data_IF_783503398788
#
_entry.id   IF_783503398788
#
_cell.length_a   1.000
_cell.length_b   1.000
_cell.length_c   1.000
_cell.angle_alpha   90.00
_cell.angle_beta   90.00
_cell.angle_gamma   90.00
#
_symmetry.space_group_name_H-M   'P 1'
#
loop_
_entity.id
_entity.type
_entity.pdbx_description
1 polymer ?
#
# COMPACT_ATOMS: atom_id res chain seq x y z
N UNK A 1 -2.04 -19.19 13.40
CA UNK A 1 -0.84 -19.84 12.45
C UNK A 1 -1.65 -19.01 11.33
N UNK A 2 -2.68 -18.49 10.61
CA UNK A 2 -3.38 -17.77 9.69
C UNK A 2 -2.47 -16.53 9.35
N UNK A 3 -2.41 -15.87 10.49
CA UNK A 3 -2.30 -14.43 10.38
C UNK A 3 -0.80 -14.13 10.64
N UNK A 4 0.22 -14.96 10.52
CA UNK A 4 1.62 -15.22 10.36
C UNK A 4 1.94 -15.34 8.78
N UNK A 5 0.84 -15.66 7.86
CA UNK A 5 1.07 -16.21 6.40
C UNK A 5 0.27 -14.78 5.79
N UNK A 6 -0.38 -13.48 6.45
CA UNK A 6 -1.33 -13.12 5.85
C UNK A 6 0.10 -11.74 5.26
N UNK A 7 1.30 -11.63 5.84
CA UNK A 7 2.40 -10.13 5.01
C UNK A 7 2.67 -11.28 3.68
N UNK A 8 2.39 -12.74 3.37
CA UNK A 8 2.99 -13.66 1.77
C UNK A 8 1.95 -13.39 1.14
N UNK A 9 0.25 -13.28 1.79
CA UNK A 9 -0.57 -13.71 1.03
C UNK A 9 -0.42 -11.48 0.28
N UNK A 10 -0.87 -10.86 1.47
CA UNK A 10 -0.93 -9.56 0.94
C UNK A 10 0.10 -8.88 -0.16
N UNK A 11 1.13 -9.19 0.73
CA UNK A 11 2.39 -8.89 -0.70
C UNK A 11 2.18 -9.46 -2.05
N UNK A 12 2.26 -10.64 -1.92
CA UNK A 12 2.04 -11.68 -3.11
C UNK A 12 0.67 -11.51 -4.28
N UNK A 13 -0.51 -11.10 -3.21
CA UNK A 13 -1.23 -10.61 -3.68
C UNK A 13 -0.98 -9.51 -5.08
N UNK A 14 -0.68 -8.15 -4.30
CA UNK A 14 -0.40 -6.56 -4.93
C UNK A 14 0.31 -7.09 -5.75
N UNK A 15 1.81 -7.74 -5.87
CA UNK A 15 2.62 -8.10 -7.05
C UNK A 15 2.15 -8.48 -7.91
N UNK A 16 1.46 -9.72 -7.72
CA UNK A 16 0.91 -10.65 -8.76
C UNK A 16 -0.32 -10.09 -9.90
N UNK A 17 -0.98 -8.86 -9.01
CA UNK A 17 -2.12 -7.77 -9.75
C UNK A 17 -1.10 -7.03 -10.94
N UNK A 18 -0.23 -6.42 -10.16
CA UNK A 18 1.12 -6.19 -10.80
C UNK A 18 1.43 -6.22 -11.96
N UNK A 19 1.99 -7.75 -11.99
CA UNK A 19 2.49 -8.13 -13.14
C UNK A 19 1.35 -8.60 -14.28
N UNK A 20 0.38 -8.83 -13.33
CA UNK A 20 -1.07 -9.19 -14.24
C UNK A 20 -1.53 -8.25 -15.44
N UNK A 21 -1.15 -6.97 -14.88
CA UNK A 21 -1.22 -5.71 -15.53
C UNK A 21 -0.12 -5.54 -17.01
N UNK A 22 0.98 -5.33 -16.82
CA UNK A 22 1.73 -5.90 -17.82
C UNK A 22 1.75 -7.08 -18.63
N UNK A 23 1.61 -8.44 -18.25
CA UNK A 23 1.37 -9.33 -19.23
C UNK A 23 0.20 -9.00 -20.09
N UNK A 24 -1.20 -8.63 -19.52
CA UNK A 24 -1.87 -8.27 -20.25
C UNK A 24 -2.02 -7.18 -21.18
N UNK A 25 -1.27 -6.03 -20.88
CA UNK A 25 -0.58 -4.94 -21.98
C UNK A 25 -0.09 -5.41 -22.98
N UNK A 26 1.23 -6.77 -22.45
CA UNK A 26 2.04 -7.28 -23.48
C UNK A 26 1.26 -7.62 -24.68
N UNK A 27 0.56 -8.65 -24.24
CA UNK A 27 -0.88 -9.97 -24.95
C UNK A 27 -1.33 -8.64 -25.98
N UNK A 28 -2.00 -7.81 -25.47
CA UNK A 28 -2.92 -6.92 -26.12
C UNK A 28 -1.84 -6.19 -27.38
N UNK A 29 -0.91 -6.10 -26.93
CA UNK A 29 -0.28 -5.02 -27.80
C UNK A 29 0.83 -5.65 -28.88
N UNK A 30 0.94 -7.07 -28.51
CA UNK A 30 1.26 -8.50 -29.43
C UNK A 30 3.02 -8.71 -28.87
N UNK A 31 3.71 -8.12 -27.99
CA UNK A 31 4.46 -8.53 -27.66
C UNK A 31 4.62 -9.84 -26.88
N UNK A 32 5.51 -10.24 -27.59
CA UNK A 32 5.13 -12.18 -27.02
C UNK A 32 5.86 -12.10 -25.25
N UNK A 33 5.10 -12.74 -24.74
CA UNK A 33 5.13 -12.72 -23.39
C UNK A 33 5.77 -14.56 -23.08
N UNK A 34 6.59 -15.15 -23.13
CA UNK A 34 6.59 -16.48 -23.18
C UNK A 34 6.44 -17.12 -21.67
N UNK A 35 6.55 -16.29 -20.34
CA UNK A 35 6.44 -16.70 -19.11
C UNK A 35 5.94 -16.04 -18.18
N UNK A 36 4.69 -16.30 -17.50
CA UNK A 36 4.11 -15.69 -16.70
C UNK A 36 4.85 -16.56 -14.78
N UNK A 37 4.32 -15.73 -14.12
CA UNK A 37 5.26 -17.16 -12.73
C UNK A 37 4.46 -16.47 -11.86
N UNK A 38 3.67 -17.28 -10.74
CA UNK A 38 2.76 -16.86 -9.81
C UNK A 38 3.90 -18.07 -9.17
N UNK A 39 4.52 -16.33 -8.28
CA UNK A 39 5.92 -16.85 -7.13
C UNK A 39 7.07 -17.04 -8.05
N UNK A 40 8.08 -17.36 -7.05
CA UNK A 40 9.55 -17.36 -7.08
C UNK A 40 9.83 -18.94 -7.20
N UNK A 41 11.19 -19.57 -7.55
CA UNK A 41 11.50 -20.95 -7.17
C UNK A 41 11.10 -22.19 -8.33
N UNK A 42 11.21 -23.49 -7.63
CA UNK A 42 11.00 -24.50 -8.13
C UNK A 42 9.43 -24.61 -8.66
N UNK A 43 9.03 -25.11 -9.86
CA UNK A 43 7.47 -24.99 -10.21
C UNK A 43 6.54 -25.92 -9.56
N UNK A 44 5.52 -25.75 -8.71
CA UNK A 44 4.96 -26.74 -8.36
C UNK A 44 3.90 -27.41 -9.41
N UNK A 45 3.40 -26.15 -10.40
CA UNK A 45 2.41 -26.60 -11.69
C UNK A 45 3.03 -25.77 -12.81
N UNK A 46 2.60 -26.38 -13.80
CA UNK A 46 3.27 -25.77 -15.05
C UNK A 46 2.45 -25.81 -16.00
N UNK A 47 1.58 -25.32 -17.05
CA UNK A 47 1.44 -24.84 -18.21
C UNK A 47 1.46 -24.52 -18.94
N UNK A 48 1.31 -24.98 -20.49
CA UNK A 48 1.79 -24.18 -21.61
C UNK A 48 0.44 -23.90 -22.33
N UNK A 49 -0.06 -22.37 -22.35
CA UNK A 49 -1.51 -22.34 -23.31
C UNK A 49 -0.94 -21.44 -24.65
N UNK A 50 -1.04 -21.70 -25.62
CA UNK A 50 -0.48 -21.44 -26.66
C UNK A 50 0.91 -21.07 -26.68
N UNK A 51 1.76 -19.54 -26.77
CA UNK A 51 2.59 -19.12 -26.55
C UNK A 51 3.09 -19.13 -25.14
N UNK A 52 2.66 -18.96 -24.15
CA UNK A 52 3.17 -18.74 -23.06
C UNK A 52 2.92 -19.81 -21.90
N UNK A 53 4.38 -19.95 -21.12
CA UNK A 53 4.15 -20.97 -20.31
C UNK A 53 3.51 -20.06 -18.84
N UNK A 54 2.54 -20.72 -17.96
CA UNK A 54 1.57 -20.19 -16.91
C UNK A 54 2.15 -21.29 -15.43
N UNK A 55 3.40 -20.59 -14.67
CA UNK A 55 3.43 -21.11 -13.36
C UNK A 55 3.17 -20.79 -12.29
N UNK A 56 2.73 -22.18 -11.20
CA UNK A 56 3.13 -21.86 -9.85
C UNK A 56 3.85 -22.70 -9.59
N UNK A 57 4.65 -21.57 -8.91
CA UNK A 57 6.39 -21.40 -8.07
C UNK A 57 5.88 -22.04 -6.30
N UNK A 58 6.66 -22.59 -5.92
CA UNK A 58 7.18 -23.12 -4.58
C UNK A 58 6.35 -22.08 -3.72
N UNK A 59 7.12 -20.53 -3.87
CA UNK A 59 7.25 -19.35 -2.75
C UNK A 59 6.46 -18.64 -3.31
N UNK A 60 5.19 -18.08 -2.79
CA UNK A 60 4.21 -17.26 -3.04
C UNK A 60 4.49 -16.38 -2.69
N UNK A 61 5.80 -15.62 -2.72
CA UNK A 61 6.10 -14.09 -2.64
C UNK A 61 5.80 -13.04 -4.09
N UNK A 62 5.17 -13.51 -4.31
CA UNK A 62 4.85 -11.97 -5.52
C UNK A 62 5.02 -13.18 -7.04
N UNK A 63 5.06 -12.46 -8.02
CA UNK A 63 5.13 -13.17 -9.32
C UNK A 63 6.19 -12.62 -10.55
N UNK A 64 6.07 -12.99 -11.50
CA UNK A 64 7.14 -12.29 -12.41
C UNK A 64 6.37 -12.44 -13.66
N UNK A 65 6.40 -11.56 -14.77
CA UNK A 65 6.03 -11.65 -16.28
C UNK A 65 7.71 -11.44 -17.10
N UNK A 66 7.88 -12.61 -17.61
CA UNK A 66 8.91 -12.58 -18.64
C UNK A 66 8.37 -12.39 -20.21
N UNK A 67 9.04 -10.56 -20.23
CA UNK A 67 8.47 -10.10 -21.95
C UNK A 67 9.57 -10.39 -23.08
N UNK A 68 9.29 -10.80 -23.91
CA UNK A 68 10.63 -9.93 -25.04
C UNK A 68 11.08 -8.63 -25.44
N UNK A 69 11.91 -8.73 -24.29
CA UNK A 69 12.32 -7.03 -24.31
C UNK A 69 14.37 -7.40 -24.18
N UNK A 70 15.05 -6.28 -24.76
CA UNK A 70 16.17 -6.20 -24.74
C UNK A 70 16.91 -6.10 -23.76
N UNK A 71 16.17 -5.32 -22.59
CA UNK A 71 16.49 -4.95 -21.13
C UNK A 71 16.44 -5.85 -20.55
N UNK A 72 15.80 -6.58 -20.30
CA UNK A 72 15.44 -7.91 -19.71
C UNK A 72 16.79 -8.83 -19.08
N UNK A 73 17.49 -9.03 -20.41
CA UNK A 73 18.65 -10.02 -19.89
C UNK A 73 19.31 -9.18 -19.19
N UNK A 74 19.31 -7.83 -18.87
CA UNK A 74 20.14 -7.16 -17.93
C UNK A 74 20.09 -6.75 -16.34
N UNK A 75 18.25 -7.00 -16.45
CA UNK A 75 17.30 -7.34 -15.25
C UNK A 75 17.40 -8.86 -14.43
N UNK A 76 17.43 -9.44 -15.18
CA UNK A 76 17.31 -11.35 -15.33
C UNK A 76 18.06 -11.53 -14.03
N UNK A 77 19.35 -11.14 -14.37
CA UNK A 77 20.36 -11.23 -12.81
C UNK A 77 19.88 -11.03 -12.00
N UNK A 78 18.86 -9.43 -11.60
CA UNK A 78 18.82 -8.91 -10.37
C UNK A 78 17.15 -9.60 -9.76
N UNK A 79 16.77 -10.08 -10.89
CA UNK A 79 15.20 -10.38 -10.67
C UNK A 79 15.00 -12.33 -9.94
N UNK A 80 16.07 -12.61 -9.60
CA UNK A 80 16.10 -13.65 -8.18
C UNK A 80 16.15 -15.07 -9.49
N UNK A 81 16.10 -14.52 -11.29
CA UNK A 81 16.74 -15.71 -11.86
C UNK A 81 18.01 -15.97 -11.98
N UNK A 82 17.93 -16.97 -10.16
CA UNK A 82 19.33 -17.70 -10.37
C UNK A 82 19.65 -18.71 -11.63
N UNK A 83 20.84 -18.45 -12.10
CA UNK A 83 21.90 -18.94 -13.13
C UNK A 83 21.90 -20.52 -12.70
N UNK A 84 21.36 -20.87 -11.22
CA UNK A 84 21.35 -22.39 -10.45
C UNK A 84 19.51 -22.62 -10.85
N UNK A 85 18.91 -22.43 -11.65
CA UNK A 85 18.30 -22.91 -11.82
C UNK A 85 18.11 -23.61 -13.07
N UNK A 86 19.13 -22.69 -13.75
CA UNK A 86 19.58 -23.50 -15.06
C UNK A 86 20.51 -24.57 -15.00
N UNK A 87 21.16 -25.27 -13.52
CA UNK A 87 22.08 -26.35 -12.99
C UNK A 87 20.94 -27.18 -12.72
N UNK A 88 19.94 -27.25 -12.28
CA UNK A 88 19.70 -28.47 -11.72
C UNK A 88 17.94 -29.10 -12.39
N UNK A 89 18.25 -29.81 -13.55
CA UNK A 89 17.56 -30.49 -13.91
C UNK A 89 18.68 -30.98 -15.64
N UNK A 90 19.55 -31.29 -14.85
CA UNK A 90 20.36 -32.80 -16.48
C UNK A 90 19.96 -33.92 -15.57
N UNK A 91 18.75 -34.35 -15.89
CA UNK A 91 18.33 -35.68 -15.85
C UNK A 91 17.52 -36.17 -17.17
N UNK A 92 18.12 -37.09 -18.13
CA UNK A 92 18.38 -37.34 -19.36
C UNK A 92 16.72 -37.59 -20.09
N UNK A 93 16.11 -38.26 -18.99
CA UNK A 93 14.94 -39.53 -18.85
C UNK A 93 13.91 -38.15 -19.28
N UNK A 94 13.63 -37.31 -19.15
CA UNK A 94 12.43 -36.42 -19.17
C UNK A 94 12.01 -35.87 -20.51
N UNK A 95 12.56 -36.23 -21.55
CA UNK A 95 11.82 -35.80 -22.67
C UNK A 95 12.38 -34.13 -22.78
N UNK A 96 14.19 -33.86 -22.40
CA UNK A 96 14.62 -32.55 -22.33
C UNK A 96 14.48 -31.56 -24.03
N UNK A 97 14.39 -31.01 -24.31
CA UNK A 97 14.32 -29.71 -25.50
C UNK A 97 16.04 -29.61 -25.58
N UNK A 98 16.45 -29.56 -26.09
CA UNK A 98 18.41 -28.88 -25.72
C UNK A 98 18.46 -27.40 -25.98
N UNK A 99 17.44 -26.69 -26.50
CA UNK A 99 17.16 -25.31 -26.88
C UNK A 99 16.19 -24.67 -25.75
N UNK A 100 15.79 -24.96 -24.74
CA UNK A 100 14.67 -24.50 -24.28
C UNK A 100 15.61 -23.97 -22.74
N UNK A 101 16.71 -23.33 -23.09
CA UNK A 101 17.91 -22.52 -22.29
C UNK A 101 18.34 -21.37 -22.56
N UNK A 102 17.97 -20.60 -23.59
CA UNK A 102 17.97 -19.71 -24.38
C UNK A 102 16.41 -19.08 -24.32
N UNK A 103 17.14 -18.06 -23.33
CA UNK A 103 15.96 -16.66 -22.83
C UNK A 103 14.40 -16.57 -23.44
N UNK A 104 14.24 -16.88 -24.66
CA UNK A 104 13.45 -17.22 -25.92
C UNK A 104 12.88 -18.42 -26.21
N UNK A 105 13.94 -19.33 -25.68
CA UNK A 105 14.09 -20.60 -26.87
C UNK A 105 14.48 -20.99 -28.07
N UNK A 106 14.30 -22.07 -28.89
CA UNK A 106 15.47 -22.22 -30.39
C UNK A 106 15.32 -21.51 -31.49
N UNK A 107 13.90 -20.71 -30.80
CA UNK A 107 13.11 -19.76 -32.45
C UNK A 107 13.67 -18.15 -31.92
N UNK A 108 14.02 -17.58 -33.10
CA UNK A 108 14.36 -16.20 -33.44
C UNK A 108 12.54 -15.62 -33.05
N UNK A 109 12.28 -14.87 -32.02
CA UNK A 109 11.63 -13.79 -31.85
C UNK A 109 11.19 -12.96 -33.03
N UNK A 110 10.30 -13.04 -33.70
CA UNK A 110 10.31 -11.89 -34.90
C UNK A 110 10.16 -10.62 -34.41
N UNK A 111 10.72 -9.36 -35.12
CA UNK A 111 10.92 -8.47 -34.63
C UNK A 111 10.15 -7.64 -34.46
N UNK A 112 9.10 -7.76 -34.83
CA UNK A 112 8.23 -6.96 -34.69
C UNK A 112 7.20 -7.28 -33.25
N UNK A 113 7.64 -8.35 -32.54
CA UNK A 113 7.24 -9.22 -31.51
C UNK A 113 7.72 -8.83 -30.52
N UNK A 114 9.21 -7.83 -30.48
CA UNK A 114 9.46 -7.01 -29.10
C UNK A 114 9.03 -6.22 -28.76
N UNK A 115 9.28 -5.59 -27.02
CA UNK A 115 8.83 -4.56 -26.70
C UNK A 115 9.47 -3.29 -27.17
N UNK A 116 10.68 -3.38 -27.59
CA UNK A 116 11.11 -2.29 -27.85
C UNK A 116 10.61 -1.32 -29.80
N UNK A 117 10.34 -2.37 -30.29
CA UNK A 117 10.14 -2.50 -31.88
C UNK A 117 8.46 -1.83 -31.66
N UNK A 118 7.92 -1.70 -30.29
CA UNK A 118 6.19 -1.01 -30.66
C UNK A 118 6.53 0.69 -30.75
N UNK A 119 5.72 1.19 -31.49
CA UNK A 119 5.04 2.41 -30.96
C UNK A 119 5.30 3.15 -29.38
N UNK A 120 5.86 3.79 -29.12
CA UNK A 120 5.80 4.75 -28.08
C UNK A 120 4.43 4.53 -27.34
N UNK A 121 3.09 4.97 -27.68
CA UNK A 121 1.94 4.72 -26.88
C UNK A 121 1.52 3.27 -26.35
N UNK A 122 2.57 2.20 -27.05
CA UNK A 122 2.09 0.62 -26.77
C UNK A 122 3.03 0.44 -25.42
N UNK A 123 4.65 1.00 -25.83
CA UNK A 123 5.03 1.06 -24.48
C UNK A 123 4.58 1.55 -23.41
N UNK A 124 4.41 3.09 -23.51
CA UNK A 124 3.71 3.52 -22.40
C UNK A 124 2.52 2.70 -21.54
N UNK A 125 1.39 2.05 -22.41
CA UNK A 125 0.70 1.18 -22.21
C UNK A 125 0.84 0.20 -21.37
N UNK A 126 1.97 -0.62 -21.96
CA UNK A 126 2.70 -1.71 -21.22
C UNK A 126 3.10 -1.08 -19.86
N UNK A 127 3.71 -0.28 -20.24
CA UNK A 127 4.58 0.13 -18.25
C UNK A 127 3.68 0.56 -17.67
N UNK A 128 2.65 1.14 -17.60
CA UNK A 128 1.93 1.80 -17.29
C UNK A 128 0.72 0.61 -16.59
N UNK A 129 0.56 -0.20 -17.32
CA UNK A 129 -0.33 -1.61 -17.02
C UNK A 129 -0.50 -1.88 -15.53
N UNK A 130 0.92 -1.91 -15.26
CA UNK A 130 1.13 -2.26 -13.98
C UNK A 130 0.79 -1.88 -12.80
N UNK A 131 1.04 -0.10 -13.19
CA UNK A 131 0.62 0.99 -12.28
C UNK A 131 -0.71 0.96 -11.73
N UNK A 132 -1.38 0.68 -13.00
CA UNK A 132 -2.61 1.33 -13.20
C UNK A 132 -3.80 -0.29 -12.46
N UNK A 133 -3.52 -1.56 -12.35
CA UNK A 133 -3.79 -2.60 -11.97
C UNK A 133 -4.33 -2.31 -11.00
N UNK A 134 -2.47 -2.13 -10.38
CA UNK A 134 -2.54 -1.85 -8.44
C UNK A 134 -3.37 -0.68 -8.09
N UNK A 135 -3.67 0.38 -8.93
CA UNK A 135 -4.84 1.47 -8.24
C UNK A 135 -6.76 1.10 -8.65
N UNK A 136 -6.63 0.58 -9.88
CA UNK A 136 -7.78 -0.63 -9.90
C UNK A 136 -8.30 -1.66 -8.80
N UNK A 137 -7.12 -2.30 -8.50
CA UNK A 137 -7.19 -3.39 -7.15
C UNK A 137 -8.27 -2.13 -6.11
N UNK A 138 -7.02 -1.48 -5.67
CA UNK A 138 -7.39 -0.56 -4.32
C UNK A 138 -8.77 0.07 -4.48
N UNK A 139 -8.81 0.22 -5.33
CA UNK A 139 -10.17 1.28 -5.79
C UNK A 139 -11.46 0.57 -5.88
N UNK A 140 -10.82 -0.82 -6.35
CA UNK A 140 -11.85 -2.40 -5.83
C UNK A 140 -12.34 -2.52 -4.61
N UNK A 141 -11.67 -2.54 -4.23
CA UNK A 141 -11.48 -2.97 -2.56
C UNK A 141 -12.19 -2.08 -1.98
N UNK A 142 -12.11 -0.61 -2.09
CA UNK A 142 -12.77 0.75 -1.25
C UNK A 142 -13.80 0.80 -1.89
N UNK A 143 -14.43 0.00 -2.82
CA UNK A 143 -15.95 0.51 -3.56
C UNK A 143 -16.99 -1.13 -2.67
N UNK A 144 -15.86 -2.38 -3.40
CA UNK A 144 -16.56 -3.48 -2.24
C UNK A 144 -16.66 -3.38 -0.92
N UNK A 145 -15.82 -2.73 -0.02
CA UNK A 145 -16.18 -2.61 0.89
C UNK A 145 -17.35 -0.98 1.82
N UNK A 146 -17.13 -0.13 0.63
CA UNK A 146 -18.45 0.65 1.35
C UNK A 146 -19.85 0.15 0.63
N UNK A 147 -19.70 -1.08 -0.50
CA UNK A 147 -21.10 -1.45 -0.85
C UNK A 147 -21.49 -2.50 0.57
N UNK A 148 -20.74 -3.13 1.25
CA UNK A 148 -20.20 -4.16 2.17
C UNK A 148 -21.13 -3.52 2.81
N UNK A 149 -20.59 -2.74 3.96
CA UNK A 149 -20.57 -2.13 5.33
C UNK A 149 -21.52 -0.72 5.21
N UNK A 150 -20.78 -0.09 4.19
CA UNK A 150 -21.77 1.17 3.85
C UNK A 150 -20.41 2.28 4.66
N UNK A 151 -21.00 3.48 4.28
CA UNK A 151 -20.03 4.83 5.04
C UNK A 151 -20.03 4.43 6.39
N UNK A 152 -18.48 4.93 6.50
CA UNK A 152 -18.18 5.02 8.36
C UNK A 152 -18.50 6.00 8.80
N UNK A 153 -19.12 6.59 9.67
CA UNK A 153 -19.87 7.39 10.22
C UNK A 153 -19.59 7.28 11.80
N UNK A 154 -19.10 8.15 12.40
CA UNK A 154 -19.20 8.55 14.01
C UNK A 154 -20.23 8.42 14.24
N UNK A 155 -20.78 7.22 15.30
CA UNK A 155 -22.04 7.88 16.00
C UNK A 155 -21.66 8.22 17.82
N UNK A 156 -22.94 9.19 18.16
CA UNK A 156 -22.43 9.71 19.44
C UNK A 156 -22.75 8.62 20.49
N UNK A 157 -21.31 7.90 20.53
CA UNK A 157 -21.45 6.70 21.39
C UNK A 157 -19.79 6.71 22.25
N UNK A 158 -19.25 7.13 23.19
CA UNK A 158 -18.42 7.02 23.26
C UNK A 158 -17.64 5.67 23.37
N UNK A 159 -16.67 5.39 22.31
CA UNK A 159 -15.68 3.99 22.23
C UNK A 159 -14.85 3.98 23.22
N UNK A 160 -13.88 5.45 23.53
CA UNK A 160 -13.01 5.51 24.83
C UNK A 160 -13.23 6.66 24.85
N UNK A 161 -12.05 7.14 26.01
CA UNK A 161 -11.98 8.55 26.49
C UNK A 161 -10.43 8.55 27.12
N UNK A 162 -9.90 9.87 26.88
CA UNK A 162 -8.41 9.82 27.00
C UNK A 162 -8.48 10.12 28.44
N UNK A 163 -7.53 9.10 29.31
CA UNK A 163 -7.14 9.97 30.64
C UNK A 163 -6.90 11.68 31.22
N UNK A 164 -7.00 11.96 31.53
CA UNK A 164 -6.69 13.34 32.04
C UNK A 164 -7.60 14.73 31.25
N UNK A 165 -8.15 14.37 30.36
CA UNK A 165 -8.86 14.82 29.05
C UNK A 165 -10.33 15.59 29.78
N UNK A 166 -10.69 16.48 29.62
CA UNK A 166 -11.98 17.19 30.48
C UNK A 166 -13.08 16.01 30.43
N UNK A 167 -13.55 15.69 28.78
CA UNK A 167 -14.72 13.86 28.73
C UNK A 167 -14.08 13.27 30.32
N UNK A 168 -13.04 12.87 30.62
CA UNK A 168 -12.12 11.91 32.01
C UNK A 168 -12.98 12.35 32.60
N UNK A 169 -12.18 14.06 32.95
CA UNK A 169 -12.75 14.62 34.28
C UNK A 169 -14.09 14.94 34.80
N UNK A 170 -14.88 15.11 33.52
CA UNK A 170 -16.52 15.46 33.92
C UNK A 170 -17.02 13.96 33.83
N UNK A 171 -16.19 12.72 34.05
CA UNK A 171 -17.08 11.49 34.21
C UNK A 171 -17.70 11.12 33.37
N UNK A 172 -17.27 10.96 31.68
CA UNK A 172 -17.77 10.14 30.41
C UNK A 172 -16.73 9.16 30.80
N UNK A 173 -17.35 7.94 30.60
CA UNK A 173 -17.31 6.39 29.78
C UNK A 173 -17.27 5.86 28.98
N UNK A 174 -16.58 4.96 28.55
CA UNK A 174 -16.57 3.99 27.51
C UNK A 174 -18.01 3.70 27.47
N UNK A 175 -18.82 3.59 26.35
CA UNK A 175 -20.32 2.78 26.54
C UNK A 175 -20.99 3.90 26.53
N UNK A 176 -20.89 5.45 26.97
CA UNK A 176 -21.78 6.14 27.23
C UNK A 176 -22.83 6.70 25.77
N UNK A 177 -24.21 7.13 25.84
CA UNK A 177 -24.48 7.49 24.15
C UNK A 177 -25.21 8.80 24.93
N UNK A 178 -24.59 9.42 23.82
CA UNK A 178 -25.09 11.62 24.01
C UNK A 178 -25.94 11.23 23.65
N UNK A 179 -26.91 11.83 24.61
CA UNK A 179 -28.23 12.07 23.93
C UNK A 179 -28.88 13.01 23.91
N UNK A 180 -28.02 14.44 24.70
CA UNK A 180 -28.70 15.95 24.38
C UNK A 180 -27.35 16.76 24.57
N UNK A 181 -27.52 17.84 24.06
CA UNK A 181 -26.45 18.63 23.81
C UNK A 181 -27.24 20.40 24.39
N UNK A 182 -26.53 20.68 25.83
CA UNK A 182 -27.35 22.07 26.20
C UNK A 182 -28.45 21.75 26.40
N UNK A 183 -29.15 20.46 26.88
CA UNK A 183 -31.00 20.51 26.96
C UNK A 183 -31.59 20.31 25.54
N UNK A 184 -31.08 20.39 24.34
CA UNK A 184 -31.66 20.03 23.13
C UNK A 184 -31.21 18.49 22.68
N UNK A 185 -32.28 17.42 22.39
CA UNK A 185 -31.90 16.34 21.73
C UNK A 185 -30.74 16.13 20.49
N UNK A 186 -29.65 15.57 20.25
CA UNK A 186 -28.50 15.43 19.59
C UNK A 186 -28.95 14.49 18.49
N UNK A 187 -29.38 15.09 17.36
CA UNK A 187 -29.55 14.46 16.54
C UNK A 187 -28.74 13.84 15.33
N UNK A 188 -27.39 14.59 14.87
CA UNK A 188 -26.14 14.51 14.46
C UNK A 188 -24.78 14.74 14.96
N UNK A 189 -23.75 13.74 14.82
CA UNK A 189 -22.64 13.97 15.44
C UNK A 189 -21.70 15.02 15.01
N UNK A 190 -21.94 15.36 13.61
CA UNK A 190 -21.42 16.47 13.24
C UNK A 190 -21.86 17.97 14.26
N UNK A 191 -22.96 17.89 14.71
CA UNK A 191 -23.43 19.42 15.83
C UNK A 191 -22.69 19.14 16.86
N UNK A 192 -22.64 17.81 17.58
CA UNK A 192 -21.63 17.89 18.80
C UNK A 192 -20.21 18.11 18.47
N UNK A 193 -19.53 17.90 17.81
CA UNK A 193 -18.30 18.52 17.00
C UNK A 193 -17.75 19.64 16.94
N UNK A 194 -18.73 20.61 16.45
CA UNK A 194 -19.02 21.81 15.78
C UNK A 194 -19.22 22.63 16.94
N UNK A 195 -20.28 22.36 18.37
CA UNK A 195 -20.06 22.83 19.26
C UNK A 195 -19.48 22.80 20.51
N UNK A 196 -18.84 21.82 20.44
CA UNK A 196 -17.42 21.15 21.30
C UNK A 196 -16.43 22.01 20.69
N UNK A 197 -15.84 22.35 19.61
CA UNK A 197 -14.67 22.80 19.09
C UNK A 197 -15.08 24.32 19.23
N UNK A 198 -16.41 24.79 19.14
CA UNK A 198 -16.68 26.62 19.47
C UNK A 198 -17.04 26.54 20.90
N UNK A 199 -16.77 26.03 21.49
CA UNK A 199 -16.77 26.22 23.10
C UNK A 199 -16.11 25.99 23.78
N UNK A 200 -14.64 26.28 23.56
CA UNK A 200 -13.54 26.54 24.64
C UNK A 200 -13.49 27.45 25.75
N UNK A 201 -12.90 26.60 26.48
CA UNK A 201 -13.38 27.27 28.24
C UNK A 201 -14.89 27.20 28.52
N UNK A 202 -16.03 27.41 27.63
CA UNK A 202 -17.05 27.12 28.61
C UNK A 202 -18.24 25.91 28.36
N UNK A 203 -18.32 25.91 29.68
CA UNK A 203 -18.88 24.37 30.03
C UNK A 203 -20.00 23.95 29.16
N UNK A 204 -20.50 22.98 28.65
CA UNK A 204 -21.50 22.33 28.19
C UNK A 204 -22.32 21.16 29.04
N UNK A 205 -23.23 21.55 28.97
CA UNK A 205 -24.24 20.46 29.50
C UNK A 205 -24.82 19.40 28.78
N UNK A 206 -24.02 18.27 28.84
CA UNK A 206 -24.63 16.77 28.29
C UNK A 206 -25.02 16.38 28.99
N UNK A 207 -26.64 15.46 28.33
CA UNK A 207 -27.14 14.36 28.70
C UNK A 207 -26.76 12.90 28.30
N UNK A 208 -26.38 12.33 28.76
CA UNK A 208 -25.86 10.98 28.54
C UNK A 208 -27.10 9.79 29.08
N UNK A 209 -26.67 8.62 28.13
CA UNK A 209 -27.34 7.50 28.30
C UNK A 209 -25.84 6.34 29.16
N UNK A 210 -25.68 5.72 30.22
CA UNK A 210 -25.31 5.08 30.71
C UNK A 210 -26.06 3.73 31.49
N UNK A 211 -25.85 2.78 30.46
CA UNK A 211 -26.58 1.42 30.67
C UNK A 211 -28.20 1.54 31.04
N UNK A 212 -28.31 2.36 30.07
CA UNK A 212 -30.28 2.86 29.82
C UNK A 212 -30.59 3.80 30.89
N UNK A 213 -29.62 4.30 31.80
CA UNK A 213 -30.04 5.40 32.83
C UNK A 213 -29.41 6.71 32.18
N UNK A 214 -30.75 7.72 32.36
CA UNK A 214 -30.18 9.29 31.71
C UNK A 214 -29.35 10.17 32.86
N UNK A 215 -27.91 10.26 32.70
CA UNK A 215 -27.38 11.36 33.47
C UNK A 215 -27.10 12.40 32.85
N UNK A 216 -27.07 13.61 33.75
CA UNK A 216 -26.22 14.79 33.28
C UNK A 216 -24.95 15.14 33.80
N UNK A 217 -24.38 15.47 32.55
CA UNK A 217 -22.51 15.66 32.86
C UNK A 217 -22.25 17.34 32.28
N UNK A 218 -21.45 18.03 33.42
CA UNK A 218 -20.85 18.90 32.78
C UNK A 218 -19.69 18.70 32.09
N UNK A 219 -19.03 19.38 30.85
CA UNK A 219 -17.99 19.05 29.99
C UNK A 219 -17.09 20.49 30.02
N UNK A 220 -16.25 20.73 30.12
CA UNK A 220 -15.57 21.92 29.84
C UNK A 220 -14.42 21.41 28.25
N UNK A 221 -14.46 21.95 27.62
CA UNK A 221 -13.69 21.59 26.03
C UNK A 221 -12.40 22.62 26.51
N UNK A 222 -11.37 21.53 26.59
CA UNK A 222 -9.95 22.49 26.53
C UNK A 222 -9.61 22.89 25.84
N UNK A 223 -8.91 24.51 25.52
CA UNK A 223 -8.27 25.20 23.94
C UNK A 223 -7.74 24.06 23.44
N UNK A 224 -7.57 23.62 22.44
CA UNK A 224 -6.26 22.91 21.41
C UNK A 224 -5.88 24.15 20.88
N UNK A 225 -4.66 24.59 20.04
CA UNK A 225 -4.12 24.94 19.09
C UNK A 225 -4.01 23.53 18.05
N UNK A 226 -4.96 23.50 16.94
CA UNK A 226 -4.84 22.83 15.35
C UNK A 226 -4.12 23.63 15.19
N UNK A 227 -3.07 23.17 13.52
CA UNK A 227 -3.19 24.22 12.59
C UNK A 227 -4.18 23.61 11.52
N UNK A 228 -4.36 24.52 10.87
CA UNK A 228 -5.51 24.22 9.69
C UNK A 228 -4.96 23.03 8.58
N UNK A 229 -5.18 22.09 8.61
CA UNK A 229 -4.45 21.18 7.47
C UNK A 229 -4.69 21.59 5.55
N UNK A 230 -5.63 22.68 5.41
CA UNK A 230 -5.58 23.52 4.55
C UNK A 230 -4.63 24.31 4.20
N UNK A 231 -4.57 25.23 5.39
CA UNK A 231 -4.08 26.82 5.16
C UNK A 231 -2.91 26.66 6.08
N UNK A 232 -2.96 25.83 7.21
CA UNK A 232 -1.63 26.20 8.05
C UNK A 232 -1.65 27.26 9.20
N UNK A 233 -3.14 27.94 9.03
CA UNK A 233 -3.10 28.43 9.89
C UNK A 233 -3.94 27.84 11.26
N UNK A 234 -3.10 28.57 12.25
CA UNK A 234 -3.08 27.93 13.38
C UNK A 234 -4.83 28.55 14.38
N UNK A 235 -5.23 27.50 14.70
CA UNK A 235 -7.21 27.56 15.51
C UNK A 235 -7.02 26.81 16.62
N UNK A 236 -7.46 27.60 17.68
CA UNK A 236 -7.99 27.21 18.76
C UNK A 236 -8.81 26.88 18.69
N UNK A 237 -9.51 25.39 19.09
CA UNK A 237 -10.72 24.55 19.05
C UNK A 237 -10.60 24.22 20.33
N UNK A 238 -11.97 23.47 20.77
CA UNK A 238 -12.36 23.30 21.85
C UNK A 238 -12.42 21.69 22.04
N UNK A 239 -11.74 21.24 23.00
CA UNK A 239 -11.24 19.32 22.94
C UNK A 239 -11.90 19.13 24.25
N UNK A 240 -12.79 17.76 24.20
CA UNK A 240 -12.67 16.98 25.38
C UNK A 240 -12.06 15.73 25.64
N UNK A 241 -11.74 14.77 24.33
CA UNK A 241 -10.72 13.85 24.55
C UNK A 241 -11.55 12.71 24.22
N UNK A 242 -12.99 12.79 23.72
CA UNK A 242 -13.63 11.67 23.44
C UNK A 242 -13.50 11.09 22.59
N UNK A 243 -13.32 9.78 21.83
CA UNK A 243 -13.60 8.78 20.61
C UNK A 243 -14.71 8.36 20.53
N UNK A 244 -15.30 8.45 19.36
CA UNK A 244 -16.59 8.23 19.31
C UNK A 244 -16.73 6.18 18.87
N UNK A 245 -17.60 6.56 18.62
CA UNK A 245 -17.63 4.69 17.75
C UNK A 245 -17.40 5.06 16.34
N UNK A 246 -17.07 4.37 15.80
CA UNK A 246 -17.69 4.51 14.49
C UNK A 246 -19.01 3.10 14.30
N UNK A 247 -20.34 3.96 13.57
CA UNK A 247 -21.42 3.31 12.97
C UNK A 247 -20.75 3.33 11.06
N UNK A 248 -22.22 2.34 10.71
CA UNK A 248 -22.10 2.57 9.36
C UNK A 248 -23.34 3.02 8.96
N UNK A 249 -23.62 3.91 7.98
CA UNK A 249 -24.32 4.49 6.94
C UNK A 249 -24.25 3.46 5.86
N UNK A 250 -25.58 3.08 5.51
CA UNK A 250 -25.49 2.85 4.01
C UNK A 250 -25.44 3.81 3.16
N UNK A 251 -25.26 3.36 1.76
CA UNK A 251 -24.91 4.21 0.30
C UNK A 251 -25.16 3.75 -0.94
N UNK A 252 -25.60 4.54 -1.46
CA UNK A 252 -25.57 4.37 -2.96
C UNK A 252 -24.87 3.75 -3.60
N UNK A 253 -24.78 2.46 -5.23
CA UNK A 253 -24.02 2.27 -5.68
C UNK A 253 -23.05 3.66 -6.27
N UNK A 254 -23.60 4.33 -6.84
CA UNK A 254 -23.38 5.38 -7.25
C UNK A 254 -22.20 6.45 -6.05
N UNK A 255 -22.63 6.23 -5.17
CA UNK A 255 -22.07 7.14 -3.85
C UNK A 255 -20.55 6.26 -3.71
N UNK A 256 -20.56 4.73 -3.50
CA UNK A 256 -19.94 3.89 -3.20
C UNK A 256 -18.55 4.17 -4.10
N UNK A 257 -19.11 4.01 -5.68
CA UNK A 257 -17.55 4.28 -5.99
C UNK A 257 -17.48 5.69 -6.33
N UNK A 258 -18.27 6.47 -6.35
CA UNK A 258 -17.56 8.39 -5.85
C UNK A 258 -16.34 8.11 -4.80
N UNK A 259 -16.87 7.54 -3.75
CA UNK A 259 -16.08 7.63 -2.56
C UNK A 259 -15.01 7.02 -2.61
N UNK A 260 -14.56 5.70 -3.53
CA UNK A 260 -13.69 4.76 -3.40
C UNK A 260 -12.82 5.99 -4.12
N UNK A 261 -13.53 5.68 -5.62
CA UNK A 261 -12.24 7.46 -6.10
C UNK A 261 -11.73 8.67 -5.45
N UNK A 262 -12.45 9.26 -4.75
CA UNK A 262 -12.11 9.64 -3.91
C UNK A 262 -11.05 9.38 -2.64
N UNK A 263 -11.38 8.41 -2.11
CA UNK A 263 -10.25 7.32 -1.43
C UNK A 263 -9.05 6.83 -2.19
N UNK A 264 -9.18 6.50 -3.22
CA UNK A 264 -8.49 5.89 -4.08
C UNK A 264 -7.36 7.16 -4.66
N UNK A 265 -7.75 8.16 -4.61
CA UNK A 265 -7.45 9.94 -5.09
C UNK A 265 -6.30 10.11 -3.58
N UNK A 266 -7.02 10.20 -2.93
CA UNK A 266 -6.60 10.80 -1.58
C UNK A 266 -5.33 10.16 -0.64
N UNK A 267 -5.47 9.01 -0.56
CA UNK A 267 -4.44 8.09 -0.06
C UNK A 267 -3.36 8.36 -1.40
N UNK A 268 -3.21 8.00 -2.59
CA UNK A 268 -1.95 8.56 -3.68
C UNK A 268 -1.43 9.71 -3.32
N UNK A 269 -2.37 10.67 -3.23
CA UNK A 269 -1.92 12.25 -3.17
C UNK A 269 -1.13 12.34 -2.05
N UNK A 270 -1.66 11.19 -0.95
CA UNK A 270 -0.89 11.66 0.34
C UNK A 270 0.18 10.81 0.47
N UNK A 271 0.43 9.99 -0.12
CA UNK A 271 1.56 9.12 -0.57
C UNK A 271 3.11 10.07 -1.26
N UNK A 272 2.00 10.67 -2.53
CA UNK A 272 3.40 11.67 -3.13
C UNK A 272 3.57 12.78 -2.35
N UNK A 273 2.66 13.65 -1.49
CA UNK A 273 2.90 14.41 -0.48
C UNK A 273 4.12 13.99 0.37
N UNK A 274 4.15 12.95 1.31
CA UNK A 274 5.03 12.47 2.06
C UNK A 274 6.24 11.93 1.27
N UNK A 275 6.21 11.58 -0.15
CA UNK A 275 7.64 11.45 -1.22
C UNK A 275 8.42 12.52 -0.70
N UNK A 276 7.30 13.58 -1.54
CA UNK A 276 8.21 14.86 -1.12
C UNK A 276 8.76 15.29 -0.09
N UNK A 277 8.04 15.29 0.95
CA UNK A 277 8.58 15.55 2.15
C UNK A 277 9.80 14.52 2.71
N UNK A 278 9.74 13.49 2.25
CA UNK A 278 10.98 13.08 2.29
C UNK A 278 12.25 13.11 1.57
N UNK A 279 12.28 13.75 0.49
CA UNK A 279 13.43 14.42 -0.04
C UNK A 279 13.99 15.77 0.62
N UNK A 280 12.70 16.22 1.46
CA UNK A 280 13.45 17.67 2.05
C UNK A 280 14.14 16.91 3.87
N UNK A 281 14.28 15.40 4.13
CA UNK A 281 14.77 14.99 5.30
C UNK A 281 13.70 14.58 6.10
N UNK A 282 12.34 14.98 6.11
CA UNK A 282 11.06 14.91 6.71
C UNK A 282 10.62 13.55 7.17
N UNK A 283 10.70 13.15 8.28
CA UNK A 283 9.86 11.25 8.41
C UNK A 283 10.83 10.18 8.08
N UNK A 284 12.01 10.41 7.24
CA UNK A 284 12.95 9.43 7.31
C UNK A 284 12.96 8.40 8.18
N UNK A 285 12.67 8.43 9.30
CA UNK A 285 12.34 7.97 10.46
C UNK A 285 11.21 6.89 10.95
N UNK A 286 10.30 7.46 9.85
CA UNK A 286 9.00 7.10 10.24
C UNK A 286 8.29 6.07 9.02
N UNK A 287 9.94 5.86 8.04
CA UNK A 287 9.75 4.89 6.82
C UNK A 287 9.70 3.25 7.71
N UNK A 288 8.58 2.96 7.52
CA UNK A 288 8.83 1.54 8.03
C UNK A 288 9.06 0.61 7.02
N UNK A 289 9.68 -0.42 7.58
CA UNK A 289 10.47 -1.84 6.55
C UNK A 289 9.69 -2.96 6.58
N UNK A 290 10.55 -4.11 5.63
CA UNK A 290 9.58 -5.31 5.20
C UNK A 290 9.54 -5.68 6.89
N UNK A 291 9.88 -5.57 8.16
CA UNK A 291 9.68 -5.58 9.56
C UNK A 291 8.61 -5.18 9.65
N UNK A 292 8.31 -4.32 9.85
CA UNK A 292 7.34 -2.81 10.23
C UNK A 292 5.76 -3.86 9.14
N UNK A 293 5.82 -3.65 7.54
CA UNK A 293 4.96 -4.23 7.18
C UNK A 293 4.60 -5.46 7.45
N UNK A 294 5.82 -6.43 7.55
CA UNK A 294 5.01 -8.13 8.18
C UNK A 294 3.90 -8.01 9.78
N UNK A 295 4.64 -7.27 10.31
CA UNK A 295 3.77 -6.97 11.64
C UNK A 295 2.08 -6.10 11.06
N UNK A 296 2.13 -5.11 10.49
CA UNK A 296 0.87 -4.30 10.31
C UNK A 296 0.37 -6.04 9.25
N UNK A 297 0.94 -6.49 8.54
CA UNK A 297 0.03 -7.50 8.04
C UNK A 297 -0.41 -8.09 8.91
N UNK A 298 0.45 -8.91 9.91
CA UNK A 298 -0.30 -9.84 10.97
C UNK A 298 -1.47 -9.04 11.77
N UNK A 299 -1.14 -7.99 12.30
CA UNK A 299 -2.06 -7.26 12.78
C UNK A 299 -3.57 -7.07 12.05
N UNK A 300 -3.14 -6.46 11.21
CA UNK A 300 -4.48 -6.70 10.06
C UNK A 300 -4.98 -7.70 9.99
N UNK A 301 -4.41 -8.92 9.90
CA UNK A 301 -4.85 -10.29 9.75
C UNK A 301 -5.80 -10.64 10.53
N UNK A 302 -5.52 -9.88 12.17
CA UNK A 302 -6.42 -10.34 13.51
C UNK A 302 -7.39 -9.45 14.10
N UNK A 303 -7.08 -7.94 13.22
CA UNK A 303 -8.29 -7.27 12.54
C UNK A 303 -9.63 -7.73 12.22
N UNK A 304 -9.55 -8.65 10.99
CA UNK A 304 -10.11 -9.34 10.32
C UNK A 304 -9.92 -9.38 9.13
N UNK A 305 -10.95 -9.51 7.79
CA UNK A 305 -10.80 -9.39 6.38
C UNK A 305 -10.91 -7.93 5.99
N UNK A 306 -11.78 -7.00 6.87
CA UNK A 306 -12.10 -5.89 6.76
C UNK A 306 -10.60 -4.85 6.33
N UNK A 307 -10.44 -5.17 7.85
CA UNK A 307 -8.82 -4.65 7.91
C UNK A 307 -7.81 -5.29 7.20
N UNK A 308 -8.11 -6.15 7.06
CA UNK A 308 -6.81 -7.07 5.66
C UNK A 308 -7.40 -6.53 4.41
N UNK A 309 -8.20 -6.38 3.95
CA UNK A 309 -8.51 -6.08 2.68
C UNK A 309 -8.00 -4.38 2.61
N UNK A 310 -8.50 -3.23 3.55
CA UNK A 310 -7.77 -2.13 3.71
C UNK A 310 -6.52 -1.92 3.20
N UNK A 311 -6.04 -3.06 4.04
CA UNK A 311 -4.16 -3.07 3.86
C UNK A 311 -3.60 -3.03 2.78
N UNK A 312 -4.32 -4.55 1.98
CA UNK A 312 -4.02 -4.72 0.98
C UNK A 312 -4.66 -3.90 -0.07
N UNK A 313 -5.09 -2.76 0.05
CA UNK A 313 -5.82 -1.55 -0.91
C UNK A 313 -4.58 -0.39 -0.61
N UNK A 314 -4.58 -0.11 0.50
CA UNK A 314 -3.29 0.45 1.11
C UNK A 314 -1.70 0.19 0.43
N UNK A 315 -1.66 -0.83 0.55
CA UNK A 315 -0.22 -1.17 0.19
C UNK A 315 -0.32 -1.25 -1.69
N UNK A 316 -1.14 -1.73 -2.17
CA UNK A 316 -1.56 -1.58 -3.70
C UNK A 316 -1.63 0.02 -4.15
N UNK A 317 -2.20 0.97 -3.46
CA UNK A 317 -1.62 1.82 -3.97
C UNK A 317 -0.02 2.63 -3.67
N UNK A 318 0.32 2.13 -2.72
CA UNK A 318 1.84 2.58 -2.62
C UNK A 318 2.85 2.05 -3.18
N UNK A 319 2.13 0.04 -3.88
CA UNK A 319 3.36 -0.08 -4.87
C UNK A 319 2.82 0.93 -6.43
N UNK A 320 1.40 1.38 -6.35
CA UNK A 320 1.28 1.92 -7.44
C UNK A 320 1.92 3.44 -8.04
N UNK A 321 2.40 3.91 -6.78
CA UNK A 321 2.89 5.50 -6.52
C UNK A 321 4.35 5.23 -6.54
N UNK A 322 4.91 4.38 -5.63
CA UNK A 322 6.32 3.81 -5.99
C UNK A 322 6.72 3.37 -7.24
N UNK A 323 6.22 3.08 -8.20
CA UNK A 323 6.43 2.08 -9.64
C UNK A 323 6.26 3.60 -10.79
N UNK A 324 5.51 4.68 -9.81
CA UNK A 324 5.97 5.92 -10.79
C UNK A 324 6.72 6.08 -10.67
N UNK A 325 7.28 6.23 -9.73
CA UNK A 325 8.34 7.19 -9.21
C UNK A 325 9.75 7.27 -10.71
N UNK A 326 10.90 8.31 -11.09
CA UNK A 326 11.58 8.71 -11.80
C UNK A 326 12.94 7.73 -11.96
N UNK A 327 12.45 6.47 -10.73
CA UNK A 327 13.45 5.35 -10.56
C UNK A 327 13.60 4.61 -11.63
N UNK A 328 15.41 4.29 -12.50
CA UNK A 328 14.99 3.49 -13.96
C UNK A 328 15.02 2.10 -13.50
N UNK A 329 14.64 1.43 -12.34
CA UNK A 329 14.60 -0.11 -11.79
C UNK A 329 13.22 -0.01 -11.93
N UNK A 330 12.23 1.39 -11.77
CA UNK A 330 10.60 1.01 -11.69
C UNK A 330 9.92 1.34 -13.21
N UNK A 331 8.82 1.67 -13.13
CA UNK A 331 7.73 1.42 -14.35
C UNK A 331 8.36 3.00 -14.82
N UNK A 332 7.82 4.09 -13.67
CA UNK A 332 8.05 5.76 -14.01
C UNK A 332 9.56 5.45 -14.28
N UNK A 333 10.41 4.95 -14.40
CA UNK A 333 12.13 5.35 -15.06
C UNK A 333 12.26 4.79 -16.01
N UNK A 334 11.75 3.81 -16.54
CA UNK A 334 11.71 3.15 -17.66
C UNK A 334 10.67 3.83 -18.66
N UNK A 335 9.41 4.29 -18.09
CA UNK A 335 8.43 5.41 -19.14
C UNK A 335 9.69 6.90 -19.37
N UNK A 336 9.91 7.45 -18.54
CA UNK A 336 10.86 8.35 -18.25
C UNK A 336 12.03 8.46 -18.99
N UNK A 337 12.91 7.32 -19.20
CA UNK A 337 14.37 6.81 -20.45
C UNK A 337 13.49 6.16 -21.63
N UNK A 338 12.19 5.66 -21.92
CA UNK A 338 11.46 5.49 -23.25
C UNK A 338 10.96 6.57 -24.00
N UNK A 339 10.27 8.12 -23.07
CA UNK A 339 10.79 9.52 -23.55
C UNK A 339 12.02 10.08 -23.91
N UNK A 340 12.56 9.77 -22.75
CA UNK A 340 13.84 10.64 -23.43
C UNK A 340 15.09 10.52 -24.53
N UNK A 341 14.76 8.68 -24.70
CA UNK A 341 15.17 8.20 -26.15
C UNK A 341 14.62 8.66 -27.14
N UNK A 342 13.02 8.97 -27.04
CA UNK A 342 12.34 9.50 -28.28
C UNK A 342 12.26 10.68 -28.66
N UNK A 343 12.93 11.76 -27.44
CA UNK A 343 13.49 13.21 -27.49
C UNK A 343 14.71 13.57 -28.34
N UNK A 344 15.49 11.98 -27.94
CA UNK A 344 16.66 12.60 -28.47
C UNK A 344 17.09 11.59 -30.04
N UNK A 345 15.76 11.14 -30.30
CA UNK A 345 15.54 10.78 -31.43
C UNK A 345 16.71 8.97 -31.61
N UNK A 346 17.34 8.62 -30.53
CA UNK A 346 18.01 7.42 -30.82
C UNK A 346 17.89 6.91 -29.32
N UNK A 347 18.31 5.17 -29.09
CA UNK A 347 18.32 4.99 -27.94
C UNK A 347 19.34 5.43 -27.25
N UNK A 348 19.39 5.07 -25.78
CA UNK A 348 20.78 4.95 -25.39
C UNK A 348 22.23 4.19 -25.69
N UNK A 349 23.53 4.35 -25.57
CA UNK A 349 24.42 3.27 -25.58
C UNK A 349 24.08 2.40 -24.65
N UNK A 350 24.39 1.20 -24.48
CA UNK A 350 24.40 -0.05 -23.49
C UNK A 350 25.34 0.59 -22.06
N UNK A 351 25.85 0.93 -22.38
CA UNK A 351 26.87 1.39 -21.27
C UNK A 351 26.42 2.81 -21.15
N UNK A 352 25.70 3.76 -21.19
CA UNK A 352 24.63 4.73 -20.38
C UNK A 352 23.92 3.69 -19.89
N UNK A 353 23.17 3.30 -20.25
CA UNK A 353 21.86 2.63 -19.74
C UNK A 353 22.35 1.58 -18.50
N UNK A 354 23.20 0.85 -18.50
CA UNK A 354 23.60 0.21 -17.74
C UNK A 354 24.15 1.04 -16.69
N UNK A 355 24.57 2.26 -16.84
CA UNK A 355 25.05 3.33 -15.53
C UNK A 355 24.20 4.03 -15.03
N UNK A 356 22.99 3.93 -15.65
CA UNK A 356 21.72 4.65 -15.02
C UNK A 356 21.35 3.76 -14.30
N UNK A 357 20.80 2.23 -14.83
CA UNK A 357 20.51 1.10 -14.01
C UNK A 357 20.95 0.85 -12.94
N UNK A 358 22.52 1.10 -12.82
CA UNK A 358 23.24 1.06 -11.43
C UNK A 358 22.79 2.08 -10.47
N UNK A 359 23.12 3.19 -10.96
CA UNK A 359 22.58 4.26 -10.14
C UNK A 359 21.30 4.06 -9.75
N UNK A 360 20.27 4.04 -10.10
CA UNK A 360 18.56 3.17 -9.59
C UNK A 360 19.02 2.51 -8.37
N UNK A 361 19.56 1.44 -8.90
CA UNK A 361 20.22 0.36 -8.13
C UNK A 361 20.74 0.48 -6.84
N UNK A 362 21.28 1.63 -6.45
CA UNK A 362 22.27 2.22 -5.61
C UNK A 362 21.29 2.98 -4.24
N UNK A 363 20.25 3.87 -5.37
CA UNK A 363 19.25 4.99 -4.86
C UNK A 363 18.96 3.97 -3.98
N UNK A 364 17.72 2.51 -4.33
CA UNK A 364 16.91 2.00 -3.93
C UNK A 364 17.84 1.45 -2.81
N UNK A 365 18.90 0.48 -3.16
CA UNK A 365 20.15 -0.25 -2.03
C UNK A 365 20.39 0.84 -0.98
N UNK A 366 20.69 2.05 -0.76
CA UNK A 366 20.75 2.96 0.31
C UNK A 366 19.41 3.11 1.18
N UNK A 367 18.33 3.36 0.28
CA UNK A 367 16.85 3.11 0.67
C UNK A 367 16.42 2.44 1.67
N UNK A 368 17.10 0.71 1.57
CA UNK A 368 16.64 -0.10 1.63
C UNK A 368 17.22 -0.46 2.99
N UNK A 369 18.71 -0.01 3.07
CA UNK A 369 19.28 -0.32 4.32
C UNK A 369 19.17 0.96 5.06
N UNK A 370 18.51 1.79 4.91
CA UNK A 370 18.32 3.24 5.40
C UNK A 370 16.87 2.57 6.34
N UNK A 371 16.16 2.35 5.76
CA UNK A 371 14.64 1.72 6.08
C UNK A 371 14.68 0.25 7.40
N UNK A 372 15.81 -0.67 6.45
CA UNK A 372 16.14 -1.53 7.90
C UNK A 372 16.82 -1.52 8.76
N UNK A 373 18.02 -0.77 8.76
CA UNK A 373 18.42 -0.14 9.87
C UNK A 373 17.58 0.80 10.68
N UNK A 374 16.53 1.19 10.22
CA UNK A 374 15.26 2.29 11.02
C UNK A 374 14.24 0.96 11.63
N UNK A 375 14.06 -0.03 11.18
CA UNK A 375 13.37 -1.40 11.40
C UNK A 375 14.00 -2.13 12.53
N UNK A 376 15.74 -2.22 12.25
CA UNK A 376 15.77 -3.09 13.46
C UNK A 376 15.97 -2.03 14.76
N UNK A 377 16.68 -0.57 14.84
CA UNK A 377 16.68 0.30 15.56
C UNK A 377 15.52 0.11 16.43
N UNK A 378 14.22 0.10 15.78
CA UNK A 378 13.02 0.48 16.50
C UNK A 378 12.63 -0.59 16.99
N UNK A 379 13.15 -1.74 16.55
CA UNK A 379 12.63 -3.43 17.51
C UNK A 379 13.36 -3.56 18.48
N UNK A 380 14.85 -3.15 18.25
CA UNK A 380 15.86 -3.24 19.39
C UNK A 380 15.59 -2.67 20.65
N UNK A 381 14.96 -0.87 20.33
CA UNK A 381 14.56 -0.49 21.62
C UNK A 381 13.38 -0.80 22.36
N UNK A 382 12.47 -1.96 21.58
CA UNK A 382 11.25 -2.94 21.97
C UNK A 382 11.87 -3.80 23.02
N UNK A 383 12.85 -4.46 22.09
CA UNK A 383 13.52 -5.29 23.03
C UNK A 383 14.30 -5.13 24.52
N UNK A 384 15.18 -4.07 24.68
CA UNK A 384 15.89 -3.50 25.71
C UNK A 384 14.71 -3.02 26.57
N UNK A 385 13.59 -2.30 26.34
CA UNK A 385 12.59 -1.58 27.32
C UNK A 385 11.85 -3.24 27.90
N UNK A 386 11.85 -4.19 27.22
CA UNK A 386 11.59 -5.37 27.82
C UNK A 386 12.02 -6.12 28.50
N UNK A 387 13.31 -6.02 28.21
CA UNK A 387 14.65 -6.62 29.04
C UNK A 387 14.77 -5.77 30.43
N UNK A 388 14.48 -4.33 30.08
CA UNK A 388 14.49 -3.58 31.30
C UNK A 388 13.11 -3.56 32.38
N UNK A 389 12.32 -4.08 31.49
CA UNK A 389 11.48 -4.20 32.75
C UNK A 389 11.27 -5.78 33.62
N UNK A 390 11.90 -6.43 32.50
CA UNK A 390 12.32 -8.11 33.48
C UNK A 390 13.30 -8.33 34.32
N UNK A 391 14.25 -7.30 34.18
CA UNK A 391 15.14 -7.03 35.11
C UNK A 391 15.55 -6.08 36.26
N UNK A 392 13.95 -5.40 36.11
CA UNK A 392 13.69 -4.55 37.11
C UNK A 392 14.53 -2.82 37.12
N UNK A 393 15.05 -2.66 36.37
CA UNK A 393 15.35 -1.66 36.14
C UNK A 393 13.92 -0.42 35.79
N UNK A 394 13.61 0.44 36.65
CA UNK A 394 13.20 0.89 35.68
C UNK A 394 13.92 2.40 35.66
N UNK A 395 13.86 2.82 34.20
CA UNK A 395 14.50 4.09 33.71
C UNK A 395 13.49 5.02 33.57
#
# INVERSE_FOLDING_TARGET
>A
MLSWVAPIIVFGLVVFVHELGHFIAAKLTGVYAPRFSIGFGPSLVKKRIGETEYILAALPLGGYVRMASREDEATAFLEGGSENSATRMANPKDGYDPNAMIPFGPKSIPESRWFESKPLPARLFIMLAGVTMNALLAYGIYAGLLLHSGMPTPIPVAAAVTPGKPAAIAGIQAGDSIATLNGRPLERWEVLLDTIGASAGRPLDLGIVRKGQPLRLVVTPAAETVPDPRTGVKRSLGRIGMIATEGFTPISVGQAFGEAWNLTVDNGSKIFAALGALVHGVGVSDLGGPIAIAQVSVQAARGGIETLLLLIALISINVAVFNLLPIPILDGGQILLNLAETIKGSAFSTQTRERILKGGLLIIGLLFVTVMFNDISRNMQNIVRLLGRLFGRSA
#
